data_IF_807381045416
#
_entry.id   IF_807381045416
#
_cell.length_a   1.000
_cell.length_b   1.000
_cell.length_c   1.000
_cell.angle_alpha   90.00
_cell.angle_beta   90.00
_cell.angle_gamma   90.00
#
_symmetry.space_group_name_H-M   'P 1'
#
loop_
_entity.id
_entity.type
_entity.pdbx_description
1 polymer ?
#
# COMPACT_ATOMS: atom_id res chain seq x y z
N UNK A 1 -37.43 0.26 32.32
CA UNK A 1 -36.22 -0.29 31.78
C UNK A 1 -35.41 -0.61 30.88
N UNK A 2 -34.92 0.15 30.19
CA UNK A 2 -34.23 -0.28 29.29
C UNK A 2 -32.72 0.05 28.99
N UNK A 3 -32.40 -0.37 28.97
CA UNK A 3 -30.24 -0.76 29.02
C UNK A 3 -29.82 0.03 27.99
N UNK A 4 -29.56 1.15 28.19
CA UNK A 4 -28.87 2.03 27.28
C UNK A 4 -27.21 1.78 26.91
N UNK A 5 -27.06 0.80 26.68
CA UNK A 5 -25.37 0.35 25.98
C UNK A 5 -24.87 0.86 25.32
N UNK A 6 -24.19 2.51 25.86
CA UNK A 6 -23.67 3.85 25.39
C UNK A 6 -22.37 2.92 24.73
N UNK A 7 -22.53 2.93 23.41
CA UNK A 7 -21.33 1.78 22.90
C UNK A 7 -20.22 3.66 22.01
N UNK A 8 -19.53 3.53 22.91
CA UNK A 8 -18.46 5.08 22.41
C UNK A 8 -17.80 4.66 21.06
N UNK A 9 -17.27 5.17 20.20
CA UNK A 9 -16.86 5.18 19.28
C UNK A 9 -15.64 5.22 19.61
N UNK A 10 -15.02 3.58 18.78
CA UNK A 10 -13.71 3.73 19.41
C UNK A 10 -13.16 4.48 17.35
N UNK A 11 -12.57 5.69 17.98
CA UNK A 11 -11.69 6.53 16.81
C UNK A 11 -10.66 5.33 15.77
N UNK A 12 -11.07 4.82 15.26
CA UNK A 12 -10.26 3.75 14.19
C UNK A 12 -10.11 5.03 12.74
N UNK A 13 -9.33 5.39 12.65
CA UNK A 13 -8.42 6.21 11.79
C UNK A 13 -8.89 4.95 10.62
N UNK A 14 -9.56 4.52 10.18
CA UNK A 14 -9.80 3.51 9.30
C UNK A 14 -10.01 4.37 8.04
N UNK A 15 -9.41 5.65 7.40
CA UNK A 15 -8.96 5.76 6.11
C UNK A 15 -9.08 4.60 5.14
N UNK A 16 -9.70 3.50 5.65
CA UNK A 16 -9.68 2.67 4.39
C UNK A 16 -10.30 3.19 2.86
N UNK A 17 -9.70 3.62 1.96
CA UNK A 17 -9.77 4.06 0.62
C UNK A 17 -10.89 3.45 0.04
N UNK A 18 -10.77 1.90 -0.16
CA UNK A 18 -11.80 0.82 -0.26
C UNK A 18 -13.20 0.41 0.31
N UNK A 19 -14.08 0.34 -0.04
CA UNK A 19 -15.04 -0.51 0.92
C UNK A 19 -15.18 -2.25 0.20
N UNK A 20 -14.88 -2.17 -0.71
CA UNK A 20 -14.84 -4.03 -1.51
C UNK A 20 -13.29 -3.99 -1.63
N UNK A 21 -12.95 -5.19 -1.73
CA UNK A 21 -11.61 -5.74 -1.93
C UNK A 21 -11.52 -5.79 -2.86
N UNK A 22 -13.10 -6.48 -3.67
CA UNK A 22 -12.75 -7.53 -5.50
C UNK A 22 -14.29 -7.02 -5.86
N UNK A 23 -14.31 -6.22 -7.06
CA UNK A 23 -15.29 -6.14 -8.09
C UNK A 23 -15.06 -6.91 -9.59
N UNK A 24 -16.27 -7.86 -9.33
CA UNK A 24 -16.42 -9.04 -10.47
C UNK A 24 -17.08 -7.91 -11.76
N UNK A 25 -16.76 -7.85 -13.08
CA UNK A 25 -17.33 -7.46 -13.83
C UNK A 25 -17.43 -8.51 -14.77
N UNK A 26 -18.65 -8.97 -15.76
CA UNK A 26 -18.39 -9.90 -16.45
C UNK A 26 -20.10 -10.33 -16.94
N UNK A 27 -19.55 -11.39 -18.41
CA UNK A 27 -20.94 -11.09 -18.92
C UNK A 27 -21.73 -12.36 -18.60
N UNK A 28 -23.11 -11.78 -17.45
CA UNK A 28 -23.77 -12.44 -16.67
C UNK A 28 -24.67 -13.69 -17.29
N UNK A 29 -24.72 -13.65 -19.09
CA UNK A 29 -25.46 -14.95 -20.06
C UNK A 29 -24.65 -16.09 -20.21
N UNK A 30 -23.23 -15.91 -19.95
CA UNK A 30 -22.59 -16.14 -20.77
C UNK A 30 -21.27 -17.34 -19.16
N UNK A 31 -20.85 -16.27 -18.18
CA UNK A 31 -20.26 -17.22 -16.84
C UNK A 31 -21.27 -16.83 -15.74
N UNK A 32 -22.15 -16.41 -15.41
CA UNK A 32 -22.74 -16.20 -14.01
C UNK A 32 -22.50 -17.40 -12.91
N UNK A 33 -23.76 -18.86 -13.45
CA UNK A 33 -23.89 -19.63 -12.81
C UNK A 33 -22.79 -21.20 -13.16
N UNK A 34 -22.10 -20.58 -13.55
CA UNK A 34 -20.31 -20.96 -13.95
C UNK A 34 -19.18 -20.87 -12.97
N UNK A 35 -18.18 -20.44 -14.02
CA UNK A 35 -16.38 -19.82 -13.92
C UNK A 35 -17.21 -18.32 -12.80
N UNK A 36 -17.85 -17.51 -12.93
CA UNK A 36 -17.90 -16.45 -12.14
C UNK A 36 -18.43 -16.74 -10.69
N UNK A 37 -19.72 -17.52 -10.38
CA UNK A 37 -19.86 -18.10 -9.39
C UNK A 37 -19.03 -18.86 -8.76
N UNK A 38 -18.28 -20.15 -9.34
CA UNK A 38 -17.17 -20.13 -8.30
C UNK A 38 -16.22 -19.43 -8.24
N UNK A 39 -15.58 -18.42 -8.95
CA UNK A 39 -14.61 -17.41 -8.48
C UNK A 39 -15.18 -16.51 -7.50
N UNK A 40 -16.43 -16.31 -7.94
CA UNK A 40 -17.29 -15.54 -6.43
C UNK A 40 -17.09 -16.61 -5.06
N UNK A 41 -17.66 -17.36 -5.01
CA UNK A 41 -17.63 -18.33 -3.64
C UNK A 41 -15.66 -18.31 -3.17
N UNK A 42 -15.39 -18.85 -3.78
CA UNK A 42 -13.39 -18.80 -3.30
C UNK A 42 -13.32 -17.68 -3.31
N UNK A 43 -13.44 -16.28 -3.69
CA UNK A 43 -13.25 -15.14 -3.08
C UNK A 43 -13.90 -15.31 -1.04
N UNK A 44 -14.79 -15.17 -1.57
CA UNK A 44 -15.99 -14.98 0.04
C UNK A 44 -15.45 -16.07 0.73
N UNK A 45 -15.01 -17.59 0.23
CA UNK A 45 -14.43 -18.50 1.49
C UNK A 45 -13.18 -18.15 1.74
N UNK A 46 -12.12 -17.07 0.91
CA UNK A 46 -10.75 -16.54 1.79
C UNK A 46 -11.06 -15.44 2.21
N UNK A 47 -12.30 -14.63 2.80
CA UNK A 47 -12.58 -13.60 3.31
C UNK A 47 -12.42 -12.45 2.64
N UNK A 48 -12.61 -12.67 1.44
CA UNK A 48 -12.29 -11.15 0.53
C UNK A 48 -13.93 -11.06 0.41
N UNK A 49 -14.42 -9.20 0.66
CA UNK A 49 -15.36 -8.50 0.56
C UNK A 49 -15.77 -8.47 -1.35
N UNK A 50 -16.39 -9.08 -1.52
CA UNK A 50 -16.28 -9.08 -3.10
C UNK A 50 -17.48 -8.66 -3.60
N UNK A 51 -17.55 -7.67 -4.71
CA UNK A 51 -19.05 -7.54 -4.69
C UNK A 51 -19.24 -7.72 -6.62
N UNK A 52 -20.34 -8.55 -6.85
CA UNK A 52 -20.92 -9.02 -7.89
C UNK A 52 -22.04 -8.22 -8.78
N UNK A 53 -21.74 -7.90 -9.83
CA UNK A 53 -22.69 -7.41 -10.69
C UNK A 53 -24.47 -8.48 -10.62
N UNK A 54 -25.08 -8.13 -9.87
CA UNK A 54 -25.63 -9.56 -10.16
C UNK A 54 -27.21 -9.44 -11.23
N UNK A 55 -26.85 -7.90 -11.99
CA UNK A 55 -28.01 -7.99 -12.73
C UNK A 55 -28.60 -8.56 -14.07
N UNK A 56 -29.25 -9.38 -14.20
CA UNK A 56 -29.41 -10.25 -15.17
C UNK A 56 -29.59 -9.69 -16.49
N UNK A 57 -30.87 -8.37 -16.27
CA UNK A 57 -31.97 -7.79 -16.99
C UNK A 57 -32.46 -6.18 -17.28
N UNK A 58 -31.99 -6.20 -18.55
CA UNK A 58 -32.22 -4.55 -19.37
C UNK A 58 -31.42 -3.16 -18.52
N UNK A 59 -31.41 -2.66 -20.36
CA UNK A 59 -31.50 -1.55 -20.51
C UNK A 59 -31.40 -0.37 -19.99
N UNK A 60 -31.28 -0.31 -18.85
CA UNK A 60 -30.60 1.17 -17.91
C UNK A 60 -29.56 1.43 -17.64
N UNK A 61 -29.43 2.68 -17.76
CA UNK A 61 -27.77 3.77 -17.14
C UNK A 61 -27.33 2.65 -15.70
N UNK A 62 -26.26 2.68 -15.97
CA UNK A 62 -25.19 2.37 -14.62
C UNK A 62 -25.20 3.34 -13.89
N UNK A 63 -26.35 2.14 -12.47
CA UNK A 63 -26.90 3.33 -11.80
C UNK A 63 -25.21 3.81 -10.83
N UNK A 64 -25.88 4.88 -10.34
CA UNK A 64 -24.92 5.41 -9.15
C UNK A 64 -24.44 5.05 -8.55
N UNK A 65 -25.09 4.22 -7.61
CA UNK A 65 -24.72 3.10 -6.91
C UNK A 65 -23.56 2.15 -7.11
N UNK A 66 -24.02 1.66 -8.40
CA UNK A 66 -22.46 0.85 -9.26
C UNK A 66 -21.33 1.67 -9.53
N UNK A 67 -21.32 3.03 -10.09
CA UNK A 67 -20.25 3.38 -10.21
C UNK A 67 -19.25 3.83 -9.27
N UNK A 68 -20.20 4.04 -8.11
CA UNK A 68 -19.26 4.31 -6.68
C UNK A 68 -18.69 2.83 -6.22
N UNK A 69 -19.69 1.94 -6.24
CA UNK A 69 -18.97 0.37 -6.16
C UNK A 69 -17.94 0.42 -6.64
N UNK A 70 -17.86 0.29 -8.34
CA UNK A 70 -16.88 0.31 -8.86
C UNK A 70 -15.54 1.35 -8.38
N UNK A 71 -15.94 2.46 -8.31
CA UNK A 71 -14.74 3.49 -7.28
C UNK A 71 -14.49 3.45 -6.50
N UNK A 72 -15.09 2.63 -5.38
CA UNK A 72 -14.68 1.84 -3.87
C UNK A 72 -14.20 1.01 -3.96
N UNK A 73 -13.41 0.06 -5.02
CA UNK A 73 -13.03 -1.42 -5.06
C UNK A 73 -11.38 -1.26 -5.07
N UNK A 74 -10.66 -2.35 -4.12
CA UNK A 74 -9.53 -2.16 -4.64
C UNK A 74 -8.98 -2.56 -5.86
N UNK A 75 -9.46 -4.00 -6.35
CA UNK A 75 -9.63 -5.03 -7.43
C UNK A 75 -10.70 -5.00 -8.34
N UNK A 76 -10.59 -4.59 -9.66
CA UNK A 76 -11.59 -5.05 -10.54
C UNK A 76 -10.93 -6.44 -11.42
N UNK A 77 -11.88 -7.24 -11.79
CA UNK A 77 -11.65 -8.26 -11.99
C UNK A 77 -12.90 -8.42 -13.52
N UNK A 78 -11.96 -8.01 -14.68
CA UNK A 78 -12.79 -8.30 -15.88
C UNK A 78 -12.69 -9.92 -16.06
N UNK A 79 -14.34 -10.50 -16.26
CA UNK A 79 -14.30 -11.84 -16.98
C UNK A 79 -14.78 -11.42 -18.56
N UNK A 80 -13.67 -11.28 -19.47
CA UNK A 80 -13.75 -11.58 -20.99
C UNK A 80 -14.59 -13.08 -20.82
N UNK A 81 -15.72 -13.04 -21.93
CA UNK A 81 -16.23 -14.07 -22.51
C UNK A 81 -16.70 -13.80 -23.90
N UNK A 82 -17.34 -14.96 -24.66
CA UNK A 82 -17.87 -14.99 -26.07
C UNK A 82 -18.54 -13.64 -26.37
N UNK A 83 -19.34 -13.19 -25.78
CA UNK A 83 -20.23 -12.51 -25.80
C UNK A 83 -20.18 -11.35 -24.63
N UNK A 84 -19.34 -10.51 -24.37
CA UNK A 84 -19.12 -9.46 -23.38
C UNK A 84 -19.33 -8.41 -23.83
N UNK A 85 -18.88 -7.72 -25.58
CA UNK A 85 -18.99 -6.92 -25.92
C UNK A 85 -20.60 -6.60 -26.50
N UNK A 86 -21.04 -7.91 -26.67
CA UNK A 86 -22.33 -7.56 -27.36
C UNK A 86 -23.17 -6.52 -26.03
N UNK A 87 -22.86 -6.67 -24.47
CA UNK A 87 -23.58 -5.89 -24.00
C UNK A 87 -23.39 -4.34 -24.28
N UNK A 88 -23.74 -3.52 -23.62
CA UNK A 88 -23.33 -1.54 -23.56
C UNK A 88 -23.30 -2.04 -22.35
N UNK A 89 -24.00 -2.05 -21.06
CA UNK A 89 -23.79 -2.20 -20.14
C UNK A 89 -22.35 -3.12 -19.68
N UNK A 90 -21.78 -4.17 -19.95
CA UNK A 90 -20.42 -4.23 -19.22
C UNK A 90 -19.47 -3.27 -19.73
N UNK A 91 -19.56 -2.76 -21.35
CA UNK A 91 -18.80 -1.78 -21.91
C UNK A 91 -18.93 -0.79 -21.39
N UNK A 92 -19.74 -0.47 -20.60
CA UNK A 92 -20.00 1.11 -19.95
C UNK A 92 -19.17 0.78 -18.63
N UNK A 93 -19.46 0.04 -17.79
CA UNK A 93 -18.63 -0.93 -16.69
C UNK A 93 -17.25 -0.32 -17.14
N UNK A 94 -16.73 -1.18 -17.96
CA UNK A 94 -15.15 -1.39 -18.90
C UNK A 94 -14.46 -0.16 -18.60
N UNK A 95 -15.25 0.86 -19.26
CA UNK A 95 -14.88 2.47 -19.21
C UNK A 95 -15.29 2.63 -17.72
N UNK A 96 -15.87 3.11 -17.11
CA UNK A 96 -15.55 3.36 -15.39
C UNK A 96 -14.45 2.59 -15.13
N UNK A 97 -14.30 1.49 -15.18
CA UNK A 97 -13.30 0.68 -14.33
C UNK A 97 -11.55 1.31 -14.64
N UNK A 98 -11.68 1.49 -16.38
CA UNK A 98 -10.28 1.85 -16.68
C UNK A 98 -10.55 3.30 -16.12
N UNK A 99 -10.93 4.16 -16.11
CA UNK A 99 -11.29 5.47 -15.52
C UNK A 99 -10.67 5.95 -13.80
N UNK A 100 -11.13 4.45 -13.50
CA UNK A 100 -11.01 3.84 -11.59
C UNK A 100 -9.35 3.91 -11.52
N UNK A 101 -8.83 2.72 -12.71
CA UNK A 101 -7.40 2.34 -13.01
C UNK A 101 -6.29 4.12 -12.95
N UNK A 102 -6.57 4.72 -14.01
CA UNK A 102 -5.85 6.10 -14.61
C UNK A 102 -6.39 6.95 -13.31
N UNK A 103 -7.07 7.36 -12.42
CA UNK A 103 -7.77 8.48 -11.57
C UNK A 103 -7.52 7.73 -9.91
N UNK A 104 -7.41 6.52 -9.87
CA UNK A 104 -7.39 6.28 -8.48
C UNK A 104 -6.19 4.88 -8.10
N UNK A 105 -5.40 4.44 -9.20
CA UNK A 105 -4.58 3.42 -9.06
C UNK A 105 -5.42 1.90 -8.91
N UNK A 106 -6.72 1.76 -9.04
CA UNK A 106 -7.48 0.49 -8.94
C UNK A 106 -6.77 -0.17 -9.92
N UNK A 107 -6.70 -1.38 -9.53
CA UNK A 107 -5.95 -2.24 -9.85
C UNK A 107 -6.77 -2.93 -10.84
N UNK A 108 -6.33 -3.61 -12.19
CA UNK A 108 -7.19 -3.93 -12.98
C UNK A 108 -6.75 -5.33 -13.31
N UNK A 109 -7.70 -6.89 -13.30
CA UNK A 109 -7.03 -7.85 -13.57
C UNK A 109 -8.08 -8.57 -14.83
N UNK A 110 -7.57 -8.80 -15.76
CA UNK A 110 -8.49 -9.25 -16.96
C UNK A 110 -8.29 -11.18 -17.08
N UNK A 111 -9.48 -11.77 -17.32
CA UNK A 111 -9.22 -13.02 -17.20
C UNK A 111 -10.38 -13.36 -18.79
N UNK A 112 -9.57 -13.86 -19.34
CA UNK A 112 -10.12 -14.07 -20.57
C UNK A 112 -10.24 -15.80 -20.21
N UNK A 113 -11.68 -15.88 -20.38
CA UNK A 113 -12.12 -17.32 -20.31
C UNK A 113 -12.89 -17.61 -21.57
N UNK A 114 -12.01 -18.70 -21.84
CA UNK A 114 -12.83 -19.81 -23.26
C UNK A 114 -12.58 -18.38 -24.22
N UNK A 115 -11.53 -17.23 -24.42
CA UNK A 115 -11.71 -16.29 -25.52
C UNK A 115 -10.29 -15.71 -25.53
N UNK A 116 -9.58 -15.73 -26.58
CA UNK A 116 -8.30 -15.51 -27.57
C UNK A 116 -7.82 -14.12 -26.82
N UNK A 117 -7.05 -13.66 -25.85
CA UNK A 117 -6.61 -12.39 -25.64
C UNK A 117 -6.09 -10.92 -26.82
N UNK A 118 -6.11 -12.05 -27.88
CA UNK A 118 -5.97 -10.94 -29.41
C UNK A 118 -7.29 -10.74 -29.91
N UNK A 119 -8.49 -11.38 -29.34
CA UNK A 119 -9.72 -11.27 -29.89
C UNK A 119 -10.61 -9.70 -29.48
N UNK A 120 -10.10 -9.73 -28.01
CA UNK A 120 -10.23 -8.21 -27.31
C UNK A 120 -9.39 -7.28 -27.80
N UNK A 121 -7.76 -7.40 -27.96
CA UNK A 121 -7.61 -6.69 -28.62
C UNK A 121 -7.86 -6.01 -30.03
N UNK A 122 -7.78 -6.97 -30.82
CA UNK A 122 -7.35 -6.84 -32.17
C UNK A 122 -8.73 -6.04 -33.02
N UNK A 123 -10.14 -6.30 -32.45
CA UNK A 123 -11.26 -6.55 -32.46
C UNK A 123 -11.87 -6.33 -33.83
N UNK A 124 -11.14 -7.69 -34.63
CA UNK A 124 -11.99 -7.93 -36.56
C UNK A 124 -13.25 -7.99 -36.35
N UNK A 125 -13.57 -6.89 -37.00
CA UNK A 125 -14.69 -6.29 -37.31
C UNK A 125 -15.74 -7.64 -37.40
N UNK A 126 -15.48 -8.57 -38.41
CA UNK A 126 -16.24 -9.92 -38.92
C UNK A 126 -16.64 -11.10 -37.74
N UNK A 127 -15.96 -11.33 -36.77
CA UNK A 127 -16.07 -11.76 -35.53
C UNK A 127 -15.87 -11.16 -34.03
N UNK A 128 -16.77 -11.88 -33.47
CA UNK A 128 -16.25 -11.84 -31.64
C UNK A 128 -16.92 -10.57 -31.33
N UNK A 129 -15.91 -10.23 -30.98
CA UNK A 129 -15.50 -8.92 -30.24
C UNK A 129 -16.32 -7.32 -31.18
N UNK A 130 -15.59 -7.49 -32.45
CA UNK A 130 -15.53 -6.82 -32.96
C UNK A 130 -16.53 -6.55 -34.02
N UNK A 131 -17.71 -7.68 -34.30
CA UNK A 131 -18.65 -7.95 -34.91
C UNK A 131 -19.60 -7.15 -34.12
N UNK A 132 -19.27 -7.24 -32.87
CA UNK A 132 -20.67 -6.70 -31.43
C UNK A 132 -20.26 -5.55 -31.81
N UNK A 133 -19.42 -4.98 -31.78
CA UNK A 133 -18.94 -3.03 -32.14
C UNK A 133 -19.54 -2.40 -32.96
N UNK A 134 -19.64 -3.27 -34.24
CA UNK A 134 -20.43 -3.04 -35.38
C UNK A 134 -21.28 -2.93 -34.99
N UNK A 135 -22.13 -4.10 -34.15
CA UNK A 135 -23.53 -3.86 -34.82
C UNK A 135 -24.08 -2.38 -33.90
N UNK A 136 -22.81 -2.07 -32.69
CA UNK A 136 -22.80 -1.03 -31.82
C UNK A 136 -22.46 0.50 -32.26
N UNK A 137 -22.00 0.16 -33.56
CA UNK A 137 -22.20 1.36 -34.45
C UNK A 137 -23.26 1.64 -35.02
N UNK A 138 -24.18 0.92 -35.52
CA UNK A 138 -25.03 1.18 -36.47
C UNK A 138 -26.60 1.60 -35.15
N UNK A 139 -26.25 0.78 -34.10
CA UNK A 139 -27.21 1.41 -33.00
C UNK A 139 -27.37 2.65 -32.34
N UNK A 140 -25.71 3.01 -32.43
CA UNK A 140 -25.09 4.38 -32.21
C UNK A 140 -24.52 5.47 -32.96
N UNK A 141 -25.12 5.22 -33.81
CA UNK A 141 -24.47 6.25 -35.24
C UNK A 141 -24.65 7.81 -34.64
N UNK A 142 -25.42 8.11 -33.83
CA UNK A 142 -25.54 9.73 -32.96
C UNK A 142 -24.37 10.05 -32.09
N UNK A 143 -23.89 9.22 -31.67
CA UNK A 143 -22.76 8.77 -30.64
C UNK A 143 -21.71 7.85 -30.65
N UNK A 144 -20.84 8.05 -31.91
CA UNK A 144 -19.74 6.89 -32.27
C UNK A 144 -18.71 7.17 -31.45
N UNK A 145 -18.53 8.64 -30.67
CA UNK A 145 -17.42 8.50 -29.89
C UNK A 145 -17.82 7.65 -28.68
N UNK A 146 -18.99 6.99 -27.63
CA UNK A 146 -19.15 6.67 -27.35
C UNK A 146 -18.84 5.01 -27.40
N UNK A 147 -18.76 4.40 -28.84
CA UNK A 147 -18.13 3.13 -29.47
C UNK A 147 -16.91 3.56 -29.35
N UNK A 148 -16.12 4.31 -29.66
CA UNK A 148 -14.93 4.70 -30.08
C UNK A 148 -14.33 3.99 -28.51
N UNK A 149 -14.94 4.79 -27.30
CA UNK A 149 -14.28 4.76 -26.42
C UNK A 149 -14.48 3.24 -25.68
N UNK A 150 -15.32 2.66 -25.88
CA UNK A 150 -15.67 0.86 -25.73
C UNK A 150 -14.41 0.27 -26.63
N UNK A 151 -14.16 0.82 -28.13
CA UNK A 151 -12.80 0.28 -28.79
C UNK A 151 -11.65 0.42 -27.80
N UNK A 152 -11.31 1.60 -27.63
CA UNK A 152 -10.15 2.11 -26.43
C UNK A 152 -9.88 1.47 -25.47
N UNK A 153 -11.13 1.01 -24.70
CA UNK A 153 -10.88 0.69 -23.41
C UNK A 153 -10.74 -0.90 -23.48
N UNK A 154 -11.18 -1.67 -24.57
CA UNK A 154 -11.45 -3.01 -24.40
C UNK A 154 -9.51 -3.47 -25.21
N UNK A 155 -9.04 -2.68 -26.14
CA UNK A 155 -7.98 -2.65 -26.48
C UNK A 155 -6.48 -2.50 -25.02
N UNK A 156 -7.01 -1.26 -24.23
CA UNK A 156 -6.51 -0.93 -22.73
C UNK A 156 -6.13 -1.99 -22.33
N UNK A 157 -7.17 -2.34 -21.78
CA UNK A 157 -7.25 -3.79 -20.75
C UNK A 157 -6.92 -4.95 -21.57
N UNK A 158 -7.20 -5.36 -23.16
CA UNK A 158 -6.76 -6.54 -23.33
C UNK A 158 -5.28 -6.52 -23.47
N UNK A 159 -4.52 -5.16 -23.48
CA UNK A 159 -3.18 -5.55 -23.49
C UNK A 159 -2.83 -5.52 -22.40
N UNK A 160 -3.30 -5.67 -20.96
CA UNK A 160 -2.71 -6.25 -19.71
C UNK A 160 -2.93 -7.63 -19.74
N UNK A 161 -1.45 -7.70 -18.82
CA UNK A 161 -0.94 -9.20 -18.43
C UNK A 161 -2.57 -9.90 -17.63
N UNK A 162 -3.16 -10.35 -18.19
CA UNK A 162 -4.21 -11.31 -17.50
C UNK A 162 -4.32 -13.24 -17.12
N UNK A 163 -5.35 -13.53 -17.11
CA UNK A 163 -5.16 -14.68 -16.81
C UNK A 163 -5.64 -15.57 -18.47
N UNK A 164 -5.28 -16.37 -19.03
CA UNK A 164 -6.43 -16.94 -20.20
C UNK A 164 -6.17 -18.90 -20.03
N UNK A 165 -8.08 -18.89 -19.58
CA UNK A 165 -8.18 -20.06 -19.60
C UNK A 165 -8.83 -20.55 -21.30
N UNK A 166 -8.21 -21.67 -21.80
CA UNK A 166 -8.61 -21.91 -23.06
C UNK A 166 -9.21 -23.91 -23.07
N UNK A 167 -9.99 -23.66 -22.20
CA UNK A 167 -10.03 -25.30 -21.64
C UNK A 167 -9.31 -26.27 -21.68
N UNK A 168 -8.14 -25.88 -21.33
CA UNK A 168 -6.85 -27.02 -21.25
C UNK A 168 -6.70 -27.12 -19.46
N UNK A 169 -7.24 -28.55 -19.11
CA UNK A 169 -7.41 -28.30 -17.67
C UNK A 169 -8.50 -27.95 -16.71
N UNK A 170 -7.88 -28.04 -15.28
CA UNK A 170 -9.13 -28.40 -14.40
C UNK A 170 -9.38 -26.76 -14.19
N UNK A 171 -10.57 -25.91 -14.25
CA UNK A 171 -10.85 -24.77 -14.01
C UNK A 171 -10.85 -24.24 -12.66
N UNK A 172 -10.96 -25.33 -11.51
CA UNK A 172 -10.52 -24.91 -9.84
C UNK A 172 -9.25 -24.83 -9.48
N UNK A 173 -8.44 -24.88 -10.46
CA UNK A 173 -7.29 -24.76 -10.64
C UNK A 173 -6.59 -23.55 -10.84
N UNK A 174 -7.05 -23.13 -11.95
CA UNK A 174 -6.90 -21.75 -12.74
C UNK A 174 -7.72 -20.71 -11.52
N UNK A 175 -8.74 -20.80 -11.08
CA UNK A 175 -9.32 -20.28 -9.93
C UNK A 175 -8.46 -19.87 -8.92
N UNK A 176 -8.04 -21.15 -8.40
CA UNK A 176 -7.06 -20.96 -7.02
C UNK A 176 -5.80 -20.26 -7.48
N UNK A 177 -5.04 -20.20 -8.74
CA UNK A 177 -4.57 -19.54 -9.07
C UNK A 177 -4.43 -17.50 -9.02
N UNK A 178 -5.83 -17.63 -9.67
CA UNK A 178 -6.26 -16.19 -9.32
C UNK A 178 -6.63 -16.00 -8.21
N UNK A 179 -6.96 -16.80 -7.20
CA UNK A 179 -7.50 -16.12 -5.73
C UNK A 179 -5.82 -16.04 -4.87
N UNK A 180 -4.96 -17.20 -5.06
CA UNK A 180 -3.35 -16.79 -5.45
C UNK A 180 -2.95 -15.47 -5.50
N UNK A 181 -3.05 -14.78 -6.22
CA UNK A 181 -2.36 -13.49 -6.59
C UNK A 181 -2.95 -12.17 -5.97
N UNK A 182 -4.66 -12.57 -5.56
CA UNK A 182 -5.78 -11.49 -5.28
C UNK A 182 -5.47 -11.94 -3.92
N UNK A 183 -4.94 -12.76 -3.41
CA UNK A 183 -4.26 -12.90 -1.59
C UNK A 183 -2.84 -12.13 -1.40
N UNK A 184 -2.00 -12.64 -1.97
CA UNK A 184 -0.84 -11.74 -1.87
C UNK A 184 -1.31 -10.39 -2.41
N UNK A 185 -1.72 -9.28 -3.49
CA UNK A 185 -1.91 -8.23 -3.39
C UNK A 185 -2.47 -7.45 -2.22
N UNK A 186 -3.48 -8.18 -1.96
CA UNK A 186 -4.23 -7.57 -0.36
C UNK A 186 -3.60 -7.42 0.38
N UNK A 187 -2.50 -8.75 0.80
CA UNK A 187 -1.45 -8.58 1.61
C UNK A 187 -0.38 -7.46 1.51
N UNK A 188 0.13 -7.37 -0.06
CA UNK A 188 1.19 -5.97 0.28
C UNK A 188 0.23 -4.81 0.17
N UNK A 189 -0.61 -4.41 -0.10
CA UNK A 189 -1.64 -3.20 0.03
C UNK A 189 -2.10 -3.08 1.72
N UNK A 190 -1.83 -4.21 2.60
CA UNK A 190 -2.37 -4.08 3.65
C UNK A 190 -1.53 -2.85 4.33
N UNK A 191 -2.30 -2.05 5.23
CA UNK A 191 -1.25 -0.82 5.71
C UNK A 191 -0.75 -1.54 7.16
N UNK A 192 0.56 -0.73 6.84
CA UNK A 192 1.33 -0.97 8.28
C UNK A 192 0.70 -0.49 9.27
N UNK A 193 1.16 -1.22 10.31
CA UNK A 193 1.33 0.04 11.85
C UNK A 193 2.02 0.43 12.33
N UNK A 194 1.28 1.64 11.99
CA UNK A 194 1.98 3.52 12.10
C UNK A 194 2.69 3.41 13.78
N UNK A 195 1.91 3.44 14.76
CA UNK A 195 1.85 3.90 16.34
C UNK A 195 0.61 3.35 16.55
N UNK A 196 0.61 3.05 18.12
CA UNK A 196 -0.57 3.39 19.03
C UNK A 196 -1.13 4.43 18.85
N UNK A 197 -0.21 5.67 19.34
CA UNK A 197 -0.49 7.20 19.51
C UNK A 197 0.46 7.70 18.28
N UNK A 198 -0.55 8.24 16.98
CA UNK A 198 0.62 8.70 16.20
C UNK A 198 0.44 10.20 16.02
N UNK A 199 0.89 10.74 17.67
CA UNK A 199 1.12 11.86 17.26
C UNK A 199 1.50 12.97 16.85
N UNK A 200 1.73 14.33 16.18
CA UNK A 200 2.81 15.04 15.12
C UNK A 200 2.86 14.39 14.14
N UNK A 201 2.65 12.56 14.00
CA UNK A 201 3.15 11.64 12.50
C UNK A 201 2.50 12.55 11.13
N UNK A 202 1.08 12.55 11.29
CA UNK A 202 0.38 13.49 9.73
C UNK A 202 0.94 14.37 9.33
N UNK A 203 1.23 15.70 10.33
CA UNK A 203 2.26 16.80 9.09
C UNK A 203 3.10 16.35 8.52
N UNK A 204 3.65 15.98 9.23
CA UNK A 204 5.62 15.22 8.72
C UNK A 204 5.35 14.66 7.42
N UNK A 205 4.46 13.66 7.45
CA UNK A 205 4.05 12.54 6.48
C UNK A 205 3.87 13.36 4.97
N UNK A 206 2.91 14.59 5.67
CA UNK A 206 2.29 15.33 4.19
C UNK A 206 3.37 16.25 3.91
N UNK A 207 4.08 16.51 4.86
CA UNK A 207 5.88 17.31 4.06
C UNK A 207 6.10 16.40 3.61
N UNK A 208 6.51 15.00 3.54
CA UNK A 208 6.84 14.25 2.64
C UNK A 208 6.41 14.04 1.72
N UNK A 209 5.33 14.04 1.48
CA UNK A 209 4.60 13.47 -0.19
C UNK A 209 4.38 14.78 -0.66
N UNK A 210 4.52 15.94 -0.20
CA UNK A 210 5.27 17.12 -1.11
C UNK A 210 6.28 17.36 -1.37
N UNK A 211 7.19 16.77 -0.74
CA UNK A 211 8.38 16.34 -1.67
C UNK A 211 8.37 15.24 -2.74
N UNK A 212 7.95 14.52 -2.59
CA UNK A 212 7.20 12.99 -3.30
C UNK A 212 6.34 13.83 -4.18
N UNK A 213 6.88 14.65 -5.67
CA UNK A 213 6.21 15.37 -6.32
C UNK A 213 5.42 14.44 -7.26
N UNK A 214 4.09 14.94 -7.98
CA UNK A 214 3.53 14.53 -8.57
C UNK A 214 3.94 14.58 -10.26
N UNK A 215 5.44 14.49 -10.40
CA UNK A 215 5.76 14.28 -11.92
C UNK A 215 6.34 12.96 -11.57
N UNK A 216 6.13 12.72 -13.16
CA UNK A 216 6.79 11.26 -13.43
C UNK A 216 8.11 11.44 -13.45
N UNK A 217 8.83 12.13 -12.76
CA UNK A 217 10.50 11.69 -12.46
C UNK A 217 10.42 10.62 -11.13
N UNK A 218 11.63 10.17 -11.91
CA UNK A 218 12.26 9.17 -10.75
C UNK A 218 12.86 10.11 -9.72
N UNK A 219 12.16 9.93 -8.24
CA UNK A 219 12.79 10.73 -6.90
C UNK A 219 12.84 9.67 -5.88
N UNK A 220 13.98 10.61 -5.45
CA UNK A 220 14.41 9.58 -3.68
C UNK A 220 14.31 10.85 -2.75
N UNK A 221 13.79 10.48 -1.82
CA UNK A 221 13.90 11.32 -0.56
C UNK A 221 14.13 10.28 0.91
N UNK A 222 15.26 11.16 1.69
CA UNK A 222 15.98 10.72 2.51
C UNK A 222 15.58 11.54 3.41
N UNK A 223 14.63 10.43 4.32
CA UNK A 223 14.42 11.18 5.24
C UNK A 223 15.68 10.75 6.82
N UNK A 224 15.92 11.47 7.72
CA UNK A 224 17.43 11.97 8.41
C UNK A 224 16.82 12.69 9.91
N UNK A 225 17.22 11.93 10.94
CA UNK A 225 17.79 12.67 12.17
C UNK A 225 17.69 11.92 13.43
N UNK A 226 17.65 12.12 14.55
CA UNK A 226 17.72 11.45 15.64
C UNK A 226 17.28 10.18 16.26
N UNK A 227 18.04 9.29 16.47
CA UNK A 227 17.73 7.58 17.15
C UNK A 227 16.10 8.56 18.25
N UNK A 228 14.76 7.49 17.47
CA UNK A 228 14.06 7.38 18.41
C UNK A 228 13.03 8.69 18.51
N UNK A 229 13.26 9.58 16.45
CA UNK A 229 12.58 10.49 16.50
C UNK A 229 11.30 10.42 15.73
N UNK A 230 11.25 9.03 15.40
CA UNK A 230 10.43 8.80 14.89
C UNK A 230 10.12 8.78 13.06
N UNK A 231 11.54 8.37 12.67
CA UNK A 231 11.46 8.46 11.18
C UNK A 231 10.65 7.11 10.77
N UNK A 232 11.35 5.53 10.76
CA UNK A 232 10.01 4.71 10.74
C UNK A 232 8.60 4.59 10.87
N UNK A 233 8.02 5.84 11.73
CA UNK A 233 6.98 5.66 11.73
C UNK A 233 6.08 6.63 11.45
N UNK A 234 7.28 7.42 10.33
CA UNK A 234 6.38 8.77 9.42
C UNK A 234 6.89 7.96 8.25
N UNK A 235 7.86 7.19 7.82
CA UNK A 235 7.73 6.33 6.69
C UNK A 235 6.86 5.53 6.39
N UNK A 236 6.36 4.57 7.56
CA UNK A 236 5.14 3.50 7.33
C UNK A 236 3.63 4.71 7.36
N UNK A 237 3.44 5.49 7.29
CA UNK A 237 2.38 6.41 7.77
C UNK A 237 2.80 7.16 5.87
N UNK A 238 3.70 7.45 5.56
CA UNK A 238 3.65 7.90 3.98
C UNK A 238 3.88 6.48 3.23
N UNK A 239 4.10 5.77 3.26
CA UNK A 239 3.48 3.91 2.52
C UNK A 239 2.18 4.03 2.66
N UNK A 240 1.35 3.81 3.48
CA UNK A 240 -0.29 3.79 4.09
C UNK A 240 -0.51 4.58 3.44
N UNK A 241 -0.23 5.92 2.80
CA UNK A 241 -1.17 6.89 2.43
C UNK A 241 -1.06 6.71 0.84
N UNK A 242 0.15 6.15 0.48
CA UNK A 242 0.60 6.26 -1.30
C UNK A 242 0.53 4.84 -1.47
N UNK A 243 0.42 3.84 -0.87
CA UNK A 243 0.20 2.65 -1.26
C UNK A 243 -0.56 2.20 -2.86
N UNK A 244 -1.59 2.81 -2.65
CA UNK A 244 -2.60 2.68 -3.37
C UNK A 244 -2.43 3.58 -4.88
N UNK A 245 -1.55 4.28 -4.79
CA UNK A 245 -0.60 5.21 -6.04
C UNK A 245 -0.03 4.01 -6.90
N UNK A 246 0.95 3.47 -6.68
CA UNK A 246 1.63 2.55 -7.30
C UNK A 246 1.12 1.00 -7.54
N UNK A 247 1.93 0.56 -8.80
CA UNK A 247 1.60 -0.46 -9.47
C UNK A 247 2.15 -1.88 -8.44
N UNK A 248 3.46 -1.51 -8.33
CA UNK A 248 4.16 -2.36 -7.05
C UNK A 248 4.86 -1.44 -5.60
N UNK A 249 4.66 -1.92 -4.69
CA UNK A 249 5.20 -1.48 -3.43
C UNK A 249 5.73 -1.88 -3.05
N UNK A 250 6.81 -1.78 -1.30
CA UNK A 250 7.66 -2.39 -0.83
C UNK A 250 7.91 -2.03 0.50
N UNK A 251 7.89 -2.63 1.62
CA UNK A 251 8.95 -1.71 2.24
C UNK A 251 10.13 -2.76 3.18
N UNK A 252 10.91 -2.17 2.85
CA UNK A 252 12.54 -2.90 3.84
C UNK A 252 12.38 -2.39 5.26
N UNK A 253 11.80 -3.03 6.17
CA UNK A 253 12.32 -2.52 7.55
C UNK A 253 13.90 -3.05 7.98
N UNK A 254 14.37 -2.13 9.04
CA UNK A 254 15.52 -2.62 9.54
C UNK A 254 16.74 -2.79 8.76
N UNK A 255 16.87 -2.37 7.22
CA UNK A 255 17.99 -2.57 6.59
C UNK A 255 19.25 -2.66 7.06
N UNK A 256 19.81 -1.84 7.77
CA UNK A 256 21.24 -2.06 8.83
C UNK A 256 21.18 -3.55 9.43
N UNK A 257 19.88 -3.61 9.81
CA UNK A 257 20.43 -5.00 11.01
C UNK A 257 19.93 -5.72 10.19
N UNK A 258 19.32 -6.27 9.20
CA UNK A 258 18.89 -7.41 8.54
C UNK A 258 19.83 -7.36 7.49
N UNK A 259 21.20 -6.41 7.02
CA UNK A 259 21.83 -7.04 6.04
C UNK A 259 22.85 -6.94 6.87
N UNK A 260 23.33 -7.11 7.98
CA UNK A 260 24.63 -7.77 8.86
C UNK A 260 25.32 -9.02 8.53
N UNK A 261 24.96 -9.84 7.59
CA UNK A 261 25.29 -10.64 7.26
C UNK A 261 25.03 -10.92 5.91
N UNK A 262 25.81 -11.72 4.42
CA UNK A 262 25.59 -12.30 3.47
C UNK A 262 24.37 -12.80 3.38
N UNK A 263 23.95 -13.46 4.08
CA UNK A 263 22.26 -14.39 3.61
C UNK A 263 21.18 -13.41 4.26
N UNK A 264 21.65 -12.60 4.84
CA UNK A 264 20.22 -11.26 5.33
C UNK A 264 20.24 -10.70 4.11
N UNK A 265 21.12 -10.10 3.75
CA UNK A 265 20.88 -9.57 2.57
C UNK A 265 20.73 -10.16 1.61
N UNK A 266 20.79 -11.28 1.07
CA UNK A 266 20.29 -12.09 -0.12
C UNK A 266 18.57 -11.87 0.44
N UNK A 267 18.36 -12.43 1.24
CA UNK A 267 16.80 -11.95 2.60
C UNK A 267 16.23 -10.65 2.02
N UNK A 268 16.53 -9.60 1.87
CA UNK A 268 16.14 -8.39 1.32
C UNK A 268 15.84 -8.38 -0.28
N UNK A 269 17.17 -8.68 -0.90
CA UNK A 269 16.79 -8.63 -2.01
C UNK A 269 15.57 -9.78 -2.70
N UNK A 270 15.16 -10.75 -2.25
CA UNK A 270 14.61 -11.69 -2.24
C UNK A 270 13.09 -11.14 -2.28
N UNK A 271 13.23 -10.25 -1.25
CA UNK A 271 11.80 -9.64 -0.09
C UNK A 271 11.77 -8.27 -1.04
N UNK A 272 12.57 -7.40 -1.45
CA UNK A 272 12.19 -6.77 -2.96
C UNK A 272 11.91 -7.52 -4.44
N UNK A 273 12.37 -8.03 -4.77
CA UNK A 273 11.89 -9.20 -5.82
C UNK A 273 10.53 -9.48 -6.00
N UNK A 274 10.37 -10.34 -4.86
CA UNK A 274 8.81 -11.08 -4.03
C UNK A 274 7.71 -10.26 -4.50
N UNK A 275 8.27 -8.82 -3.75
CA UNK A 275 6.87 -7.87 -3.90
C UNK A 275 7.06 -6.66 -4.52
N UNK A 276 7.86 -6.46 -5.53
CA UNK A 276 8.12 -5.70 -6.83
C UNK A 276 8.14 -6.29 -7.59
N UNK A 277 8.41 -7.76 -8.49
CA UNK A 277 8.38 -8.80 -9.60
C UNK A 277 7.49 -9.86 -8.64
N UNK A 278 6.35 -10.11 -9.56
CA UNK A 278 5.11 -11.18 -8.85
C UNK A 278 5.87 -12.47 -8.94
N UNK A 279 6.80 -12.83 -10.20
CA UNK A 279 7.40 -14.18 -10.66
C UNK A 279 8.06 -14.86 -9.37
N UNK A 280 6.77 -15.89 -9.01
CA UNK A 280 7.80 -16.67 -8.09
C UNK A 280 8.20 -17.67 -8.57
N UNK A 281 8.37 -17.79 -10.33
CA UNK A 281 8.97 -19.12 -10.73
C UNK A 281 10.19 -18.39 -11.72
N UNK A 282 11.25 -17.77 -11.08
CA UNK A 282 12.76 -16.94 -11.71
C UNK A 282 13.26 -17.42 -11.04
N UNK A 283 13.68 -18.72 -10.72
CA UNK A 283 14.33 -19.26 -10.09
C UNK A 283 16.37 -19.52 -10.58
N UNK A 284 16.43 -18.21 -10.77
CA UNK A 284 17.97 -17.87 -11.41
C UNK A 284 19.05 -18.38 -10.40
N UNK A 285 19.61 -19.31 -10.69
CA UNK A 285 21.14 -19.77 -10.19
C UNK A 285 22.08 -18.96 -10.33
N UNK A 286 21.73 -17.37 -10.45
CA UNK A 286 23.16 -16.95 -10.11
C UNK A 286 22.39 -15.34 -9.70
N UNK A 287 23.16 -14.57 -8.88
CA UNK A 287 22.72 -13.69 -8.24
C UNK A 287 22.83 -12.02 -9.05
N UNK A 288 23.83 -12.17 -10.12
CA UNK A 288 24.30 -11.11 -11.07
C UNK A 288 23.39 -11.24 -12.08
N UNK A 289 23.04 -12.17 -12.58
CA UNK A 289 22.07 -12.98 -13.80
C UNK A 289 20.78 -12.27 -12.96
N UNK A 290 20.13 -12.57 -11.93
CA UNK A 290 18.75 -12.44 -11.33
C UNK A 290 18.86 -10.32 -11.34
N UNK A 291 19.64 -10.03 -11.07
CA UNK A 291 19.76 -8.74 -10.78
C UNK A 291 19.57 -8.41 -12.08
N UNK A 292 20.37 -8.56 -13.48
CA UNK A 292 20.10 -7.93 -14.87
C UNK A 292 19.01 -8.14 -15.23
N UNK A 293 17.96 -9.46 -14.77
CA UNK A 293 16.69 -10.09 -15.48
C UNK A 293 15.72 -8.88 -14.64
N UNK A 294 15.80 -8.34 -13.07
CA UNK A 294 15.15 -7.46 -12.74
C UNK A 294 14.98 -6.31 -13.32
N UNK A 295 16.09 -5.72 -13.14
CA UNK A 295 16.43 -4.43 -14.23
C UNK A 295 15.67 -4.43 -15.89
N UNK A 296 15.91 -5.64 -16.43
CA UNK A 296 14.95 -5.75 -17.37
C UNK A 296 13.50 -5.50 -17.13
N UNK A 297 13.09 -6.28 -16.23
CA UNK A 297 11.42 -6.64 -15.67
C UNK A 297 10.51 -5.16 -15.16
N UNK A 298 11.59 -4.92 -14.12
CA UNK A 298 11.10 -3.71 -13.73
C UNK A 298 11.19 -2.38 -14.02
N UNK A 299 11.49 -2.18 -15.35
CA UNK A 299 11.30 -1.33 -16.30
C UNK A 299 10.05 -0.84 -16.88
N UNK A 300 9.21 -1.43 -16.74
CA UNK A 300 7.67 -0.69 -16.90
C UNK A 300 7.10 -0.55 -16.04
N UNK A 301 7.19 -1.30 -14.41
CA UNK A 301 5.94 -0.96 -13.42
C UNK A 301 6.50 0.11 -12.55
N UNK A 302 5.62 0.77 -12.21
CA UNK A 302 6.14 2.30 -11.51
C UNK A 302 5.88 1.47 -9.70
N UNK A 303 6.74 1.80 -9.22
CA UNK A 303 6.81 1.28 -7.62
C UNK A 303 7.23 2.58 -6.69
N UNK A 304 6.51 2.30 -5.10
CA UNK A 304 7.30 3.38 -4.22
C UNK A 304 7.51 1.93 -3.34
N UNK A 305 9.55 2.54 -2.98
CA UNK A 305 10.07 1.90 -2.08
C UNK A 305 10.51 2.32 -1.20
N UNK A 306 10.21 1.67 0.61
CA UNK A 306 11.22 2.22 1.09
C UNK A 306 11.95 1.28 1.85
N UNK A 307 13.27 1.89 1.69
CA UNK A 307 14.80 1.32 2.80
C UNK A 307 14.60 2.17 3.81
N UNK A 308 14.14 1.69 4.96
CA UNK A 308 13.99 1.83 6.42
C UNK A 308 15.43 1.32 7.11
N UNK A 309 16.07 2.26 7.98
CA UNK A 309 16.79 2.31 8.67
C UNK A 309 18.30 1.92 8.12
N UNK A 310 18.34 2.51 7.27
CA UNK A 310 20.05 2.47 6.38
C UNK A 310 21.27 3.21 7.14
N UNK A 311 22.06 2.53 7.10
CA UNK A 311 23.75 3.28 7.46
C UNK A 311 24.92 2.93 6.84
N UNK A 312 24.84 2.26 5.38
CA UNK A 312 25.83 2.48 4.90
C UNK A 312 25.38 2.74 3.30
N UNK A 313 26.10 3.41 2.49
CA UNK A 313 25.94 3.48 0.78
C UNK A 313 25.93 1.98 0.55
N UNK A 314 26.75 0.98 0.59
CA UNK A 314 26.78 -0.45 -0.09
C UNK A 314 25.61 -0.99 0.30
N UNK A 315 24.36 -0.50 1.42
CA UNK A 315 23.44 -1.63 1.15
C UNK A 315 22.47 -1.21 -0.01
N UNK A 316 22.03 0.44 -0.46
CA UNK A 316 21.47 0.60 -0.94
C UNK A 316 21.95 0.21 -2.84
N UNK A 317 23.38 0.15 -2.43
CA UNK A 317 23.81 -0.30 -3.84
C UNK A 317 24.01 -2.09 -3.53
N UNK A 318 24.06 -2.65 -2.75
CA UNK A 318 23.69 -4.00 -2.80
C UNK A 318 22.09 -4.21 -3.54
N UNK A 319 21.09 -3.25 -2.88
CA UNK A 319 19.64 -3.49 -3.54
C UNK A 319 19.12 -3.47 -4.47
N UNK A 320 19.64 -2.27 -4.56
CA UNK A 320 19.41 -1.27 -6.10
C UNK A 320 20.62 -1.25 -7.09
N UNK A 321 21.84 -1.56 -7.15
CA UNK A 321 22.16 -1.48 -8.20
C UNK A 321 22.61 -0.02 -8.53
N UNK A 322 22.51 0.53 -9.78
CA UNK A 322 22.81 2.10 -10.28
C UNK A 322 20.74 2.41 -10.30
N UNK A 323 20.85 3.66 -10.36
CA UNK A 323 19.21 4.38 -10.61
C UNK A 323 18.94 4.50 -11.52
N UNK A 324 19.27 4.14 -13.37
CA UNK A 324 19.52 4.46 -14.13
C UNK A 324 18.12 4.10 -14.71
N UNK A 325 18.08 2.97 -14.18
CA UNK A 325 17.24 1.74 -14.86
C UNK A 325 15.53 2.06 -14.12
N UNK A 326 15.08 2.85 -13.14
CA UNK A 326 13.98 3.18 -12.84
C UNK A 326 12.65 4.03 -13.47
N UNK A 327 11.63 3.06 -13.76
CA UNK A 327 10.66 3.83 -14.87
C UNK A 327 9.96 4.94 -14.04
N UNK A 328 9.82 5.99 -14.57
CA UNK A 328 9.39 6.87 -14.82
C UNK A 328 8.12 7.13 -13.55
N UNK A 329 8.14 7.95 -12.71
CA UNK A 329 7.06 8.40 -11.64
C UNK A 329 7.64 6.79 -10.03
N UNK A 330 8.16 6.28 -10.52
CA UNK A 330 8.73 5.39 -9.27
C UNK A 330 9.38 6.52 -8.19
N UNK A 331 9.04 6.12 -7.17
CA UNK A 331 9.57 7.24 -6.46
C UNK A 331 10.29 5.70 -4.52
N UNK A 332 11.65 6.59 -4.31
CA UNK A 332 12.29 5.75 -3.15
C UNK A 332 12.15 6.63 -2.44
N UNK A 333 12.42 6.09 -0.65
CA UNK A 333 12.47 6.77 0.85
C UNK A 333 13.10 5.76 1.47
N UNK A 334 14.23 6.82 1.97
CA UNK A 334 15.31 5.74 2.92
C UNK A 334 15.45 6.95 4.51
N UNK A 335 15.41 5.59 5.09
CA UNK A 335 15.23 6.28 6.21
C UNK A 335 16.57 6.10 6.93
N UNK A 336 17.42 7.25 7.28
CA UNK A 336 18.84 7.10 7.78
C UNK A 336 18.63 7.98 9.53
N UNK A 337 19.84 7.81 9.86
CA UNK A 337 20.50 8.85 10.55
C UNK A 337 21.68 9.61 10.41
N UNK A 338 22.70 9.08 8.95
CA UNK A 338 23.15 9.94 8.70
C UNK A 338 23.17 10.80 7.67
N UNK A 339 22.93 11.81 7.75
CA UNK A 339 22.65 13.01 6.99
C UNK A 339 24.11 12.72 5.48
N UNK A 340 25.54 12.33 6.12
CA UNK A 340 26.05 12.76 5.05
C UNK A 340 26.03 11.46 3.82
N UNK A 341 25.39 9.93 4.27
CA UNK A 341 24.67 8.94 3.27
C UNK A 341 24.20 9.42 2.60
N UNK A 342 22.83 10.51 2.77
CA UNK A 342 21.96 11.06 2.03
C UNK A 342 23.09 11.97 0.76
N UNK A 343 23.83 12.79 1.49
CA UNK A 343 24.41 13.58 0.45
C UNK A 343 25.33 12.92 -0.81
N UNK A 344 25.83 11.48 -0.69
CA UNK A 344 26.76 11.14 -1.42
C UNK A 344 25.86 10.56 -2.37
N UNK A 345 24.22 10.51 -2.56
CA UNK A 345 23.40 9.90 -2.94
C UNK A 345 23.32 11.59 -4.41
N UNK A 346 23.52 12.66 -3.98
CA UNK A 346 23.49 13.65 -4.91
C UNK A 346 22.63 14.22 -5.44
N UNK A 347 22.09 14.83 -6.45
CA UNK A 347 20.91 15.77 -6.78
C UNK A 347 19.56 15.34 -7.15
N UNK A 348 19.88 13.60 -6.75
CA UNK A 348 18.75 12.69 -7.00
C UNK A 348 17.86 12.72 -5.93
N UNK A 349 18.14 13.21 -4.72
CA UNK A 349 18.04 12.84 -3.18
C UNK A 349 17.73 13.86 -2.74
N UNK A 350 16.14 14.46 -2.27
CA UNK A 350 15.74 15.50 -1.52
C UNK A 350 15.76 15.17 -0.08
N UNK A 351 16.39 15.98 0.53
CA UNK A 351 16.25 15.56 2.51
C UNK A 351 15.16 16.16 3.05
N UNK A 352 14.96 15.78 4.24
CA UNK A 352 13.96 15.66 5.07
C UNK A 352 14.44 15.55 6.54
N UNK A 353 14.41 16.45 7.44
CA UNK A 353 15.55 16.73 8.49
C UNK A 353 13.82 16.27 9.46
N UNK A 354 13.99 15.05 10.04
CA UNK A 354 12.64 15.30 11.00
C UNK A 354 12.79 16.21 12.34
N UNK A 355 12.04 17.23 12.71
CA UNK A 355 11.99 17.84 13.82
C UNK A 355 11.15 17.23 15.03
N UNK A 356 11.59 17.40 16.21
CA UNK A 356 11.24 16.90 17.60
C UNK A 356 9.86 17.17 17.83
N UNK A 357 9.11 16.41 18.48
CA UNK A 357 7.76 16.94 18.71
C UNK A 357 7.69 18.06 19.13
N UNK A 358 6.70 19.21 19.15
CA UNK A 358 6.39 20.45 20.07
C UNK A 358 5.63 19.93 21.61
N UNK A 359 6.06 21.24 22.29
CA UNK A 359 5.86 20.96 23.81
C UNK A 359 4.11 20.45 23.80
N UNK A 360 3.49 20.82 22.85
CA UNK A 360 1.94 19.92 23.14
C UNK A 360 1.70 18.65 22.42
N UNK A 361 2.88 18.70 20.93
CA UNK A 361 2.39 17.61 20.55
C UNK A 361 3.33 16.33 22.18
N UNK A 362 4.36 16.61 22.26
CA UNK A 362 5.24 15.78 23.18
C UNK A 362 4.50 15.54 24.69
N UNK A 363 3.30 16.36 25.38
CA UNK A 363 2.60 16.55 26.24
C UNK A 363 1.43 15.55 25.99
N UNK A 364 0.93 15.63 24.96
CA UNK A 364 -0.25 14.85 23.61
C UNK A 364 0.40 13.24 24.23
N UNK A 365 1.39 13.17 23.48
CA UNK A 365 1.94 11.43 23.02
C UNK A 365 2.27 11.00 24.51
N UNK A 366 3.16 11.88 25.87
CA UNK A 366 3.13 11.11 27.02
C UNK A 366 1.61 11.17 27.83
N UNK A 367 1.20 11.60 27.80
CA UNK A 367 -0.59 11.30 28.84
C UNK A 367 -1.09 10.46 28.01
N UNK A 368 -1.14 10.02 26.82
CA UNK A 368 -1.69 8.87 25.97
C UNK A 368 -1.05 7.78 26.48
N UNK A 369 0.12 7.64 26.68
CA UNK A 369 1.04 6.28 27.44
C UNK A 369 1.10 6.50 28.93
N UNK A 370 1.05 7.21 29.74
CA UNK A 370 1.05 7.30 31.21
C UNK A 370 -0.28 7.15 31.73
N UNK A 371 -1.81 7.40 31.31
CA UNK A 371 -2.84 7.44 31.31
C UNK A 371 -3.95 6.95 30.24
N UNK A 372 -3.77 5.23 29.92
CA UNK A 372 -4.37 5.04 28.62
C UNK A 372 -6.41 4.97 29.37
N UNK A 373 -6.62 5.77 28.96
CA UNK A 373 -8.11 5.65 29.67
C UNK A 373 -9.00 6.82 29.47
N UNK A 374 -8.72 7.38 30.77
CA UNK A 374 -8.73 8.94 31.52
C UNK A 374 -7.12 9.55 32.36
N UNK A 375 -7.63 10.70 31.38
CA UNK A 375 -6.89 11.76 32.52
C UNK A 375 -7.17 11.49 34.24
N UNK A 376 -6.21 11.57 34.79
CA UNK A 376 -6.08 11.58 36.50
C UNK A 376 -7.33 12.93 36.56
N UNK A 377 -8.10 13.17 38.01
CA UNK A 377 -8.47 13.71 39.04
C UNK A 377 -7.44 14.89 39.35
N UNK A 378 -6.06 14.35 39.48
CA UNK A 378 -5.16 15.19 40.01
C UNK A 378 -4.15 15.92 39.44
N UNK A 379 -3.64 16.59 39.82
CA UNK A 379 -3.04 17.71 38.56
C UNK A 379 -1.67 17.13 38.61
N UNK A 380 -1.20 15.83 37.58
CA UNK A 380 -0.05 15.67 37.41
C UNK A 380 1.15 16.50 36.02
N UNK A 381 0.29 17.77 35.80
CA UNK A 381 1.10 19.16 35.39
C UNK A 381 2.61 19.06 34.96
N UNK A 382 2.86 19.73 36.53
CA UNK A 382 4.28 20.03 36.89
C UNK A 382 5.37 18.61 36.80
N UNK A 383 4.97 17.42 36.97
CA UNK A 383 5.58 16.46 36.79
C UNK A 383 5.84 16.02 35.41
N UNK A 384 4.83 15.71 34.70
CA UNK A 384 4.68 16.18 33.12
C UNK A 384 5.59 16.64 32.50
N UNK A 385 5.67 17.93 32.56
CA UNK A 385 6.24 19.08 32.39
C UNK A 385 7.60 18.64 32.56
N UNK A 386 8.33 18.06 33.40
CA UNK A 386 9.58 17.36 33.82
C UNK A 386 9.76 16.20 33.25
N UNK A 387 9.18 15.48 32.68
CA UNK A 387 9.35 14.53 31.72
C UNK A 387 9.78 14.87 30.63
N UNK A 388 8.43 15.95 29.69
CA UNK A 388 8.75 16.66 28.70
C UNK A 388 10.13 17.51 28.17
N UNK A 389 10.43 18.15 29.60
CA UNK A 389 11.59 19.09 29.75
C UNK A 389 12.83 18.20 28.86
N UNK A 390 12.90 16.87 29.90
CA UNK A 390 13.60 15.85 29.91
C UNK A 390 13.78 15.06 28.78
N UNK A 391 12.94 14.28 28.06
CA UNK A 391 12.65 13.82 26.73
C UNK A 391 12.68 14.40 25.51
N UNK A 392 13.11 16.05 25.29
CA UNK A 392 13.05 16.89 24.49
C UNK A 392 12.34 16.73 23.11
N UNK A 393 11.00 16.15 23.15
CA UNK A 393 10.29 16.32 22.44
C UNK A 393 10.51 14.56 21.42
N UNK A 394 11.26 13.85 21.95
CA UNK A 394 12.05 12.56 21.26
C UNK A 394 10.87 11.66 21.63
N UNK A 395 9.71 11.26 20.74
CA UNK A 395 8.45 10.12 20.37
C UNK A 395 8.99 9.05 21.85
N UNK A 396 10.14 8.65 21.30
CA UNK A 396 10.67 7.01 21.90
C UNK A 396 10.66 7.10 23.38
N UNK A 397 11.48 7.90 23.67
CA UNK A 397 11.41 8.61 25.18
C UNK A 397 10.65 9.07 25.68
N UNK A 398 9.29 9.21 25.53
CA UNK A 398 8.29 9.87 25.78
C UNK A 398 7.01 8.93 26.14
N UNK A 399 7.20 7.69 24.81
CA UNK A 399 6.45 6.31 25.06
C UNK A 399 7.35 5.71 26.42
N UNK A 400 8.58 5.44 26.40
CA UNK A 400 8.88 4.62 27.33
C UNK A 400 8.95 5.21 28.99
N UNK A 401 9.26 6.42 28.66
CA UNK A 401 8.69 6.97 30.45
C UNK A 401 7.19 7.01 30.75
N UNK A 402 6.19 7.28 29.75
CA UNK A 402 4.99 7.00 29.49
C UNK A 402 4.00 5.91 30.11
N UNK A 403 4.60 4.84 29.61
CA UNK A 403 4.83 3.41 29.82
C UNK A 403 5.15 2.77 31.05
N UNK A 404 6.48 3.16 31.31
CA UNK A 404 6.71 3.27 32.75
C UNK A 404 6.25 3.61 34.16
N UNK A 405 5.65 5.08 34.11
CA UNK A 405 4.60 5.97 34.60
C UNK A 405 3.26 5.41 35.06
N UNK A 406 3.08 4.45 34.00
CA UNK A 406 1.43 4.24 33.99
C UNK A 406 1.14 3.35 35.28
N UNK A 407 0.11 3.64 35.73
CA UNK A 407 -0.39 3.02 37.14
C UNK A 407 0.68 3.45 38.35
N UNK A 408 1.37 4.14 38.10
CA UNK A 408 2.44 4.73 39.17
C UNK A 408 1.38 5.87 40.08
N UNK A 409 1.58 5.88 41.48
CA UNK A 409 1.74 7.27 42.34
C UNK A 409 2.53 8.43 42.36
N UNK A 410 2.20 9.52 42.60
CA UNK A 410 3.00 10.46 42.38
C UNK A 410 3.86 10.49 43.08
N UNK A 411 4.11 10.13 44.12
CA UNK A 411 5.33 9.77 45.03
C UNK A 411 6.56 9.17 43.69
N UNK A 412 6.16 8.13 43.42
CA UNK A 412 6.86 6.83 42.59
C UNK A 412 6.90 7.65 41.28
N UNK A 413 6.09 8.16 40.60
CA UNK A 413 6.95 9.47 39.45
C UNK A 413 7.95 10.22 40.07
N UNK A 414 7.79 10.70 41.14
CA UNK A 414 8.95 11.86 41.35
C UNK A 414 10.46 10.99 41.69
N UNK A 415 10.16 9.89 42.37
CA UNK A 415 11.55 8.74 42.13
C UNK A 415 12.01 7.99 40.92
N UNK A 416 10.88 8.10 40.01
CA UNK A 416 11.29 7.74 38.86
C UNK A 416 12.20 8.71 37.85
N UNK A 417 11.52 9.62 37.49
CA UNK A 417 11.90 11.11 37.30
C UNK A 417 13.31 11.59 37.92
N UNK A 418 13.92 11.93 39.15
CA UNK A 418 15.30 12.07 39.88
C UNK A 418 15.96 11.20 38.96
N UNK A 419 15.58 9.53 38.58
CA UNK A 419 16.79 8.74 38.28
C UNK A 419 16.97 8.82 36.83
N UNK A 420 15.78 9.56 36.12
CA UNK A 420 15.94 9.72 34.83
C UNK A 420 16.73 10.83 34.45
N UNK A 421 16.93 11.82 35.08
CA UNK A 421 17.68 13.33 35.37
C UNK A 421 18.96 13.08 35.63
N UNK A 422 19.28 11.68 35.97
CA UNK A 422 21.07 11.47 36.17
C UNK A 422 21.37 10.67 34.92
N UNK A 423 20.77 10.22 34.04
CA UNK A 423 20.99 9.09 33.05
C UNK A 423 21.87 10.29 32.16
N UNK A 424 22.73 10.18 31.92
CA UNK A 424 23.14 11.11 30.14
C UNK A 424 21.80 11.30 29.16
N UNK A 425 22.33 12.49 28.98
CA UNK A 425 21.30 12.52 26.98
C UNK A 425 21.81 11.89 26.29
N UNK A 426 22.80 11.52 26.31
CA UNK A 426 23.53 10.64 25.17
C UNK A 426 22.80 8.72 25.23
N UNK A 427 22.58 8.50 26.20
CA UNK A 427 22.20 6.70 26.64
C UNK A 427 20.79 7.08 25.96
N UNK A 428 20.16 8.21 25.98
CA UNK A 428 18.72 8.32 25.58
C UNK A 428 18.28 8.47 23.84
N UNK A 429 19.72 9.18 23.61
CA UNK A 429 19.79 9.14 21.73
C UNK A 429 20.43 7.53 21.65
N UNK A 430 20.95 6.77 22.05
CA UNK A 430 21.19 5.57 21.99
C UNK A 430 20.38 4.50 22.62
N UNK A 431 18.98 4.83 23.05
CA UNK A 431 18.22 3.79 23.67
C UNK A 431 17.83 3.05 22.26
N UNK A 432 18.59 2.10 22.00
CA UNK A 432 18.53 1.22 20.45
C UNK A 432 18.42 -0.37 21.56
N UNK A 433 18.44 -0.51 22.84
CA UNK A 433 18.94 -1.81 23.64
C UNK A 433 18.40 -1.59 25.00
N UNK A 434 17.95 -0.78 25.49
CA UNK A 434 16.99 -1.19 26.83
C UNK A 434 16.34 -1.97 26.77
N UNK A 435 16.23 -3.40 26.32
CA UNK A 435 15.70 -4.65 27.17
C UNK A 435 15.14 -4.19 28.57
N UNK A 436 13.76 -4.27 28.67
CA UNK A 436 13.03 -4.21 30.36
C UNK A 436 14.34 -4.54 31.20
N UNK A 437 15.02 -5.10 31.09
CA UNK A 437 15.68 -5.48 31.85
C UNK A 437 16.61 -4.79 32.53
N UNK A 438 17.06 -3.26 32.51
CA UNK A 438 17.79 -2.63 33.13
C UNK A 438 16.81 -1.62 33.84
N UNK A 439 16.19 -1.62 34.17
CA UNK A 439 15.83 -0.15 35.17
C UNK A 439 14.97 -0.92 36.82
N UNK A 440 15.85 -1.88 37.03
CA UNK A 440 15.75 -2.23 38.54
C UNK A 440 16.79 -1.59 39.51
#
# INVERSE_FOLDING_TARGET
MALLTNVRPSSSSSTRRWRHDVFLSFRGEDTRFGFTSHLYQALCDKGFNTFIDDKLHRGEEITKALLETIESSMISIVVFSENYASSTWCLDELVKIVECRKNNGQLVLPVFYKVDPSEVRKQDKDKGFGAALAKHEENFKNNMDKVQSWRTTLNEVGCLSGWHYDNVGLESKFIQGIIEKISSTKLKRTQLFVAEYPVGVKPRAKAIELLLNESNDVQMVGIHGLGGIGKTTIAKAVYNRNVDRFEATCFLEDVRENSRTFKGMIGLQEKLFSEILWDKHLKVDSISKRMNVIMETITNIRFLLILDDVDRQSQIEDLLGTYDWFPSGSKVIITTRDEYLLATLGNLCTTYKVKELDKHEALQLFEKHAFPGNKPDKDYSKLANQVIHYAKGLPLALEIIGSDLCGRTEAQWKHAIDKYEKIPNKDIQEMHEVSYDGLE
#
